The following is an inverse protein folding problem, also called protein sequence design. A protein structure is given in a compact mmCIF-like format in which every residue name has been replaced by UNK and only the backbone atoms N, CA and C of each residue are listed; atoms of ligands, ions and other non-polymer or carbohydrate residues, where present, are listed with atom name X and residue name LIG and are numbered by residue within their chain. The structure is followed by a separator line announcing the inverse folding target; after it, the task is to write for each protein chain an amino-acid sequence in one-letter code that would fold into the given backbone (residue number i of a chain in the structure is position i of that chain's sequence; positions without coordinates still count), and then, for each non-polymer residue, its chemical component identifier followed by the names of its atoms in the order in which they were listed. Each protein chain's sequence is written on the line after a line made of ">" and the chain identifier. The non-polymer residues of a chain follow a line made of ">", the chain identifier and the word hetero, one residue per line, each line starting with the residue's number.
data_IF_584941789056
#
_entry.id   IF_584941789056
#
_cell.length_a   1.000
_cell.length_b   1.000
_cell.length_c   1.000
_cell.angle_alpha   90.00
_cell.angle_beta   90.00
_cell.angle_gamma   90.00
#
_symmetry.space_group_name_H-M   'P 1'
#
loop_
_entity.id
_entity.type
_entity.pdbx_description
1 polymer ?
#
# COMPACT_ATOMS: atom_id res chain seq x y z
N UNK A 1 -18.98 -1.67 -21.61
CA UNK A 1 -18.09 -1.45 -22.23
C UNK A 1 -17.75 -0.51 -22.90
N UNK A 2 -17.76 0.70 -22.11
CA UNK A 2 -17.67 2.04 -23.29
C UNK A 2 -16.38 2.21 -23.07
N UNK A 3 -15.85 2.05 -24.54
CA UNK A 3 -14.07 2.33 -24.54
C UNK A 3 -13.16 1.08 -24.38
N UNK A 4 -13.49 -0.03 -23.99
CA UNK A 4 -12.86 -0.84 -23.87
C UNK A 4 -11.72 -1.33 -22.67
N UNK A 5 -12.31 -0.33 -21.60
CA UNK A 5 -12.00 -0.58 -20.38
C UNK A 5 -12.20 -1.24 -19.33
N UNK A 6 -12.10 -1.86 -18.83
CA UNK A 6 -12.28 -2.81 -17.21
C UNK A 6 -11.96 -2.16 -16.42
N UNK A 7 -13.18 -1.63 -15.24
CA UNK A 7 -12.84 -1.32 -14.18
C UNK A 7 -13.18 -2.09 -12.89
N UNK A 8 -11.52 -2.82 -12.43
CA UNK A 8 -12.03 -3.41 -11.23
C UNK A 8 -12.60 -2.57 -9.62
N UNK A 9 -13.07 -2.60 -9.01
CA UNK A 9 -13.30 -2.16 -8.04
C UNK A 9 -12.66 -2.94 -6.18
N UNK A 10 -11.88 -2.34 -5.78
CA UNK A 10 -11.70 -2.52 -4.38
C UNK A 10 -12.29 -1.88 -3.32
N UNK A 11 -13.08 -2.37 -2.73
CA UNK A 11 -14.01 -1.12 -1.33
C UNK A 11 -13.08 -2.01 0.25
N UNK A 12 -11.98 -1.16 0.22
CA UNK A 12 -11.54 -0.97 2.00
C UNK A 12 -12.91 -0.66 2.57
N UNK A 13 -13.48 -1.26 3.33
CA UNK A 13 -14.99 -0.86 3.80
C UNK A 13 -15.51 0.49 3.54
N UNK A 14 -16.66 0.84 3.36
CA UNK A 14 -17.59 1.74 4.10
C UNK A 14 -19.25 1.23 4.11
N UNK A 15 -19.34 1.90 5.35
CA UNK A 15 -21.06 1.90 5.50
C UNK A 15 -21.56 0.15 6.41
N UNK A 16 -22.35 0.78 7.93
CA UNK A 16 -22.50 -0.28 8.35
C UNK A 16 -23.19 -1.80 8.57
N UNK A 17 -22.46 -2.57 8.90
CA UNK A 17 -23.30 -3.98 8.97
C UNK A 17 -23.65 -4.48 10.38
N UNK A 18 -25.08 -4.42 10.06
CA UNK A 18 -26.16 -4.17 11.00
C UNK A 18 -27.39 -3.66 10.01
N UNK A 19 -27.34 -4.08 9.02
CA UNK A 19 -28.44 -3.25 8.03
C UNK A 19 -27.94 -3.19 7.08
N UNK A 20 -27.65 -3.88 6.05
CA UNK A 20 -27.17 -3.79 4.32
C UNK A 20 -27.48 -5.22 3.36
N UNK A 21 -28.15 -4.94 2.43
CA UNK A 21 -28.29 -5.97 1.63
C UNK A 21 -27.08 -6.14 0.94
N UNK A 22 -26.83 -7.42 0.93
CA UNK A 22 -25.34 -8.66 0.99
C UNK A 22 -25.56 -8.53 -0.85
N UNK A 23 -24.78 -8.72 -1.86
CA UNK A 23 -25.19 -9.21 -3.13
C UNK A 23 -24.24 -9.92 -3.82
N UNK A 24 -24.33 -11.09 -4.45
CA UNK A 24 -23.46 -11.82 -5.67
C UNK A 24 -22.64 -10.60 -6.15
N UNK A 25 -21.53 -10.93 -7.23
CA UNK A 25 -21.12 -10.25 -8.30
C UNK A 25 -22.40 -9.55 -8.98
N UNK A 26 -21.98 -8.29 -9.03
CA UNK A 26 -22.56 -7.43 -9.66
C UNK A 26 -22.43 -7.25 -11.26
N UNK A 27 -23.48 -7.78 -12.75
CA UNK A 27 -22.73 -7.49 -13.46
C UNK A 27 -22.48 -5.94 -13.76
N UNK A 28 -21.94 -5.92 -14.82
CA UNK A 28 -21.40 -4.16 -15.40
C UNK A 28 -22.35 -2.96 -15.55
N UNK A 29 -23.46 -3.45 -15.75
CA UNK A 29 -24.98 -2.73 -16.67
C UNK A 29 -25.77 -2.53 -14.96
N UNK A 30 -25.58 -2.95 -13.99
CA UNK A 30 -26.42 -3.25 -12.62
C UNK A 30 -26.45 -1.66 -12.35
N UNK A 31 -27.60 -1.17 -12.14
CA UNK A 31 -28.27 -0.38 -11.77
C UNK A 31 -28.76 -0.29 -10.34
N UNK A 32 -27.74 0.47 -9.51
CA UNK A 32 -28.09 0.73 -7.79
C UNK A 32 -28.73 1.67 -7.98
N UNK A 33 -29.45 1.54 -6.71
CA UNK A 33 -30.58 3.09 -6.32
C UNK A 33 -29.76 3.94 -5.76
N UNK A 34 -30.14 5.10 -6.08
CA UNK A 34 -29.38 6.43 -5.45
C UNK A 34 -29.34 6.05 -3.53
N UNK A 35 -28.33 6.48 -2.79
CA UNK A 35 -27.98 5.84 -2.01
C UNK A 35 -28.00 4.49 -1.30
N UNK A 36 -27.89 4.18 -2.38
CA UNK A 36 -28.12 2.12 -2.25
C UNK A 36 -26.64 2.09 -1.53
N UNK A 37 -26.56 1.22 -0.73
CA UNK A 37 -25.11 0.69 -0.46
C UNK A 37 -25.23 -0.90 -0.89
N UNK A 38 -24.16 -1.25 -1.65
CA UNK A 38 -23.38 -2.46 -1.83
C UNK A 38 -22.59 -2.63 -1.05
N UNK A 39 -21.73 -4.00 -0.57
CA UNK A 39 -20.71 -4.32 -0.02
C UNK A 39 -20.21 -6.04 -0.59
N UNK A 40 -19.58 -5.75 -1.63
CA UNK A 40 -19.07 -7.08 -2.76
C UNK A 40 -18.72 -6.35 -3.63
N UNK A 41 -17.92 -7.47 -4.42
CA UNK A 41 -17.21 -7.22 -5.56
C UNK A 41 -17.86 -6.83 -6.57
N UNK A 42 -17.45 -5.82 -7.46
CA UNK A 42 -18.18 -5.23 -8.92
C UNK A 42 -17.23 -5.39 -9.70
N UNK A 43 -18.00 -5.45 -10.66
CA UNK A 43 -17.54 -4.87 -12.15
C UNK A 43 -18.67 -3.47 -12.69
N UNK A 44 -18.10 -2.22 -12.71
CA UNK A 44 -19.00 -1.09 -12.43
C UNK A 44 -18.89 -0.37 -13.84
N UNK A 45 -19.84 0.53 -13.83
CA UNK A 45 -19.45 2.04 -14.56
C UNK A 45 -18.24 2.87 -13.16
N UNK A 46 -17.26 3.55 -13.64
CA UNK A 46 -16.22 4.25 -13.13
C UNK A 46 -17.06 5.41 -12.43
N UNK A 47 -17.53 5.94 -13.43
CA UNK A 47 -18.32 7.96 -12.57
C UNK A 47 -18.98 7.45 -11.53
N UNK A 48 -19.92 6.25 -11.30
CA UNK A 48 -21.07 5.72 -10.77
C UNK A 48 -20.14 5.29 -9.44
N UNK A 49 -18.83 4.79 -9.18
CA UNK A 49 -17.88 4.48 -8.41
C UNK A 49 -17.38 5.29 -7.45
N UNK A 50 -17.12 6.41 -8.19
CA UNK A 50 -16.02 7.55 -8.28
C UNK A 50 -17.18 8.40 -6.97
N UNK A 51 -18.22 8.50 -7.51
CA UNK A 51 -19.67 9.32 -6.97
C UNK A 51 -20.36 8.58 -5.93
N UNK A 52 -20.83 7.62 -5.90
CA UNK A 52 -21.21 6.68 -4.66
C UNK A 52 -20.18 6.04 -3.48
N UNK A 53 -20.48 6.51 -2.46
CA UNK A 53 -19.94 6.05 -0.96
C UNK A 53 -18.69 6.95 -0.39
N UNK A 54 -18.29 6.65 0.81
CA UNK A 54 -17.72 7.42 1.01
C UNK A 54 -15.69 7.04 1.34
N UNK A 55 -15.74 5.66 0.76
CA UNK A 55 -14.41 5.05 0.78
C UNK A 55 -13.26 6.11 -0.27
N UNK A 56 -11.99 5.88 -0.15
CA UNK A 56 -11.08 6.21 -1.05
C UNK A 56 -10.92 5.85 -2.30
N UNK A 57 -10.90 6.33 -3.34
CA UNK A 57 -10.96 5.18 -4.99
C UNK A 57 -9.31 5.79 -5.56
N UNK A 58 -8.74 4.50 -5.34
CA UNK A 58 -7.40 4.44 -5.94
C UNK A 58 -7.43 4.08 -7.77
N UNK A 59 -6.50 4.10 -8.73
CA UNK A 59 -6.73 3.94 -9.87
C UNK A 59 -5.17 3.18 -10.29
N UNK A 60 -4.88 2.17 -10.08
CA UNK A 60 -3.71 1.44 -10.65
C UNK A 60 -4.16 1.12 -12.37
N UNK A 61 -4.00 2.09 -13.70
CA UNK A 61 -3.77 1.84 -15.05
C UNK A 61 -2.70 0.43 -15.30
N UNK A 62 -2.98 -0.34 -15.70
CA UNK A 62 -1.76 -1.18 -16.55
C UNK A 62 -0.69 -0.36 -17.50
N UNK A 63 0.87 -0.94 -17.17
CA UNK A 63 1.49 -0.14 -18.63
C UNK A 63 1.49 -0.31 -19.24
N UNK A 64 1.79 -0.06 -20.54
CA UNK A 64 1.86 0.65 -22.44
C UNK A 64 1.88 -1.20 -22.70
N UNK A 65 2.54 -1.95 -22.18
CA UNK A 65 2.67 -3.25 -22.80
C UNK A 65 1.60 -4.05 -22.26
N UNK A 66 1.46 -4.22 -20.83
CA UNK A 66 0.76 -4.78 -20.09
C UNK A 66 -0.85 -4.54 -20.80
N UNK A 67 -1.44 -3.13 -21.24
CA UNK A 67 -2.49 -3.01 -21.30
C UNK A 67 -2.46 -3.84 -23.49
N UNK A 68 -1.30 -3.60 -24.30
CA UNK A 68 -1.45 -4.26 -25.37
C UNK A 68 -1.74 -6.04 -25.10
N UNK A 69 -1.14 -6.34 -24.01
CA UNK A 69 -1.40 -8.01 -23.67
C UNK A 69 -2.73 -8.02 -23.33
N UNK A 70 -3.57 -7.27 -22.64
CA UNK A 70 -4.89 -7.63 -22.24
C UNK A 70 -5.98 -7.44 -23.61
N UNK A 71 -5.31 -6.47 -24.44
CA UNK A 71 -6.06 -6.22 -25.61
C UNK A 71 -5.69 -7.37 -26.32
N UNK A 72 -5.11 -7.90 -26.60
CA UNK A 72 -4.39 -9.20 -27.32
C UNK A 72 -5.65 -10.20 -26.87
N UNK A 73 -5.90 -10.71 -25.57
CA UNK A 73 -6.50 -11.37 -24.98
C UNK A 73 -7.67 -11.45 -24.88
N UNK A 74 -8.35 -9.76 -24.65
CA UNK A 74 -9.90 -9.73 -25.41
C UNK A 74 -10.04 -9.96 -26.83
N UNK A 75 -8.96 -9.44 -27.54
CA UNK A 75 -9.16 -9.79 -29.29
C UNK A 75 -9.60 -11.92 -29.35
N UNK A 76 -8.51 -12.55 -28.67
CA UNK A 76 -9.08 -13.70 -28.92
C UNK A 76 -10.24 -14.55 -27.94
N UNK A 77 -10.48 -13.99 -27.04
CA UNK A 77 -11.71 -14.14 -26.18
C UNK A 77 -12.30 -12.83 -26.13
N UNK A 78 -13.35 -12.43 -26.96
CA UNK A 78 -14.19 -11.13 -26.70
C UNK A 78 -15.04 -11.17 -25.36
N UNK A 79 -15.60 -12.71 -25.22
CA UNK A 79 -16.51 -12.61 -24.62
C UNK A 79 -15.84 -13.22 -22.92
N UNK A 80 -14.97 -12.74 -22.70
CA UNK A 80 -13.82 -13.21 -21.47
C UNK A 80 -14.09 -12.55 -20.36
N UNK A 81 -14.54 -11.47 -19.96
CA UNK A 81 -15.27 -10.80 -19.15
C UNK A 81 -16.61 -11.32 -18.91
N UNK A 82 -17.42 -11.77 -19.76
CA UNK A 82 -18.97 -12.54 -19.49
C UNK A 82 -18.50 -14.00 -19.32
N UNK A 83 -17.82 -14.14 -19.74
CA UNK A 83 -17.48 -15.86 -19.46
C UNK A 83 -17.05 -16.12 -18.27
N UNK A 84 -15.91 -14.69 -17.31
CA UNK A 84 -15.71 -14.78 -16.13
C UNK A 84 -16.70 -14.56 -14.96
N UNK A 85 -17.16 -13.58 -15.45
CA UNK A 85 -18.46 -13.29 -14.85
C UNK A 85 -19.75 -14.49 -14.54
N UNK A 86 -20.06 -15.37 -15.63
CA UNK A 86 -20.55 -16.06 -15.28
C UNK A 86 -20.20 -17.33 -14.98
N UNK A 87 -18.63 -17.39 -14.32
CA UNK A 87 -17.91 -18.67 -13.82
C UNK A 87 -17.96 -18.03 -12.53
N UNK A 88 -18.19 -16.74 -12.36
CA UNK A 88 -18.28 -16.20 -10.75
C UNK A 88 -19.83 -15.76 -10.03
N UNK A 89 -20.23 -15.41 -10.61
CA UNK A 89 -21.55 -14.20 -10.01
C UNK A 89 -22.72 -15.20 -9.26
N UNK A 90 -22.37 -16.24 -8.67
CA UNK A 90 -22.75 -16.99 -8.12
C UNK A 90 -21.95 -17.18 -6.65
N UNK A 91 -20.30 -16.09 -6.69
CA UNK A 91 -19.66 -15.75 -5.14
C UNK A 91 -20.48 -14.25 -4.39
N UNK A 92 -20.57 -14.31 -3.47
CA UNK A 92 -21.02 -13.65 -2.00
C UNK A 92 -19.80 -12.99 -1.78
N UNK A 93 -19.79 -12.19 -0.96
CA UNK A 93 -19.19 -11.16 0.03
C UNK A 93 -19.06 -12.08 1.43
N UNK A 94 -17.54 -12.48 1.70
CA UNK A 94 -17.22 -13.99 2.65
C UNK A 94 -17.36 -12.57 4.24
N UNK A 95 -18.75 -12.04 5.06
CA UNK A 95 -19.11 -11.68 5.98
C UNK A 95 -18.66 -12.08 7.28
N UNK A 96 -17.61 -13.20 7.54
CA UNK A 96 -17.29 -13.90 8.52
C UNK A 96 -15.52 -13.76 8.34
N UNK A 97 -14.70 -13.24 7.07
CA UNK A 97 -13.44 -13.70 7.01
C UNK A 97 -12.85 -12.62 7.00
N UNK A 98 -13.07 -11.23 7.67
CA UNK A 98 -12.61 -9.96 7.60
C UNK A 98 -11.64 -9.72 8.21
N UNK A 99 -11.00 -10.97 9.03
CA UNK A 99 -9.94 -11.19 9.95
C UNK A 99 -8.58 -11.35 9.30
N UNK A 100 -9.31 -12.34 8.44
CA UNK A 100 -7.93 -13.07 7.69
C UNK A 100 -7.41 -12.32 6.76
N UNK A 101 -7.92 -11.09 6.30
CA UNK A 101 -7.83 -9.59 4.82
C UNK A 101 -7.06 -8.89 6.14
N UNK A 102 -7.48 -8.77 7.26
CA UNK A 102 -6.38 -7.79 8.03
C UNK A 102 -5.38 -8.65 8.46
N UNK A 103 -5.10 -9.80 8.57
CA UNK A 103 -4.25 -10.60 8.83
C UNK A 103 -3.06 -10.79 7.86
N UNK A 104 -3.68 -10.87 6.47
CA UNK A 104 -3.11 -11.10 5.21
C UNK A 104 -1.98 -9.60 5.05
N UNK A 105 -2.69 -8.67 6.08
CA UNK A 105 -1.67 -7.80 6.06
C UNK A 105 -0.84 -7.17 6.81
N UNK A 106 -0.86 -8.21 7.98
CA UNK A 106 0.35 -8.35 9.35
C UNK A 106 0.66 -9.98 9.57
N UNK A 107 1.91 -10.44 8.77
CA UNK A 107 2.40 -11.67 9.15
C UNK A 107 2.36 -11.91 10.62
N UNK A 108 2.54 -11.58 11.41
CA UNK A 108 2.07 -11.92 12.65
C UNK A 108 0.45 -12.35 13.08
N UNK A 109 -0.49 -11.78 12.56
CA UNK A 109 -1.83 -11.65 13.05
C UNK A 109 -2.21 -12.71 11.89
N UNK A 110 -1.84 -12.82 10.93
CA UNK A 110 -2.15 -14.43 10.11
C UNK A 110 -1.87 -15.46 11.05
N UNK A 111 0.04 -15.50 11.26
CA UNK A 111 0.06 -16.72 12.02
C UNK A 111 -0.37 -17.11 13.36
N UNK A 112 -0.99 -16.32 14.07
CA UNK A 112 -2.49 -15.81 15.31
C UNK A 112 -3.22 -17.04 14.56
N UNK A 113 -3.75 -16.69 14.00
CA UNK A 113 -5.18 -17.04 13.61
C UNK A 113 -5.10 -18.02 12.91
N UNK A 114 -3.81 -18.39 11.93
CA UNK A 114 -3.71 -19.76 11.95
C UNK A 114 -3.54 -20.83 12.63
N UNK A 115 -2.80 -20.75 13.87
CA UNK A 115 -2.55 -21.25 14.78
C UNK A 115 -3.25 -21.51 15.65
N UNK A 116 -4.59 -20.59 16.01
CA UNK A 116 -5.85 -20.29 16.01
C UNK A 116 -7.21 -21.78 15.41
N UNK A 117 -6.77 -21.23 14.04
CA UNK A 117 -7.56 -22.34 13.93
C UNK A 117 -6.56 -23.67 13.84
N UNK A 118 -5.73 -24.35 13.69
CA UNK A 118 -5.19 -25.41 13.87
C UNK A 118 -5.72 -25.49 15.29
N UNK A 119 -5.60 -25.50 16.28
CA UNK A 119 -6.06 -25.30 17.25
C UNK A 119 -7.24 -25.85 17.69
N UNK A 120 -8.04 -24.50 17.17
CA UNK A 120 -9.53 -25.00 16.91
C UNK A 120 -10.60 -26.50 16.25
N UNK A 121 -9.35 -26.52 15.25
CA UNK A 121 -9.73 -27.70 14.33
C UNK A 121 -9.79 -28.82 15.21
N UNK A 122 -8.83 -29.01 16.38
CA UNK A 122 -8.76 -30.47 17.06
C UNK A 122 -9.97 -30.49 18.07
N UNK A 123 -10.81 -29.55 18.01
CA UNK A 123 -11.51 -29.62 19.21
C UNK A 123 -13.27 -29.29 18.61
N UNK A 124 -13.40 -29.16 17.07
CA UNK A 124 -14.22 -28.73 16.49
C UNK A 124 -14.03 -29.54 14.95
N UNK A 125 -14.76 -30.31 14.52
CA UNK A 125 -14.58 -30.97 13.55
C UNK A 125 -15.52 -30.07 12.30
N UNK A 126 -14.56 -29.27 11.74
CA UNK A 126 -15.19 -27.95 10.69
C UNK A 126 -15.42 -29.12 9.50
N UNK A 127 -16.36 -29.09 9.03
CA UNK A 127 -16.72 -29.34 7.55
C UNK A 127 -16.93 -27.95 6.72
N UNK A 128 -16.01 -27.98 6.70
CA UNK A 128 -15.50 -26.62 5.14
C UNK A 128 -16.79 -27.38 3.80
N UNK A 129 -18.09 -26.65 4.10
CA UNK A 129 -18.21 -26.44 3.09
C UNK A 129 -17.89 -25.13 2.19
N UNK A 130 -17.49 -25.97 0.99
CA UNK A 130 -17.14 -24.58 -0.13
C UNK A 130 -17.97 -23.08 0.08
N UNK A 131 -17.31 -22.81 0.35
CA UNK A 131 -18.85 -21.12 0.60
C UNK A 131 -18.07 -20.72 -1.00
N UNK A 132 -18.93 -20.36 -1.43
CA UNK A 132 -18.85 -19.72 -3.01
C UNK A 132 -18.60 -18.10 -2.35
N UNK A 133 -17.95 -17.42 -1.98
CA UNK A 133 -17.45 -16.18 -1.11
C UNK A 133 -15.59 -15.53 -2.06
N UNK A 134 -15.99 -14.53 -1.99
CA UNK A 134 -14.93 -13.69 -2.61
C UNK A 134 -15.00 -12.64 -2.15
N UNK A 135 -13.45 -12.06 -1.75
CA UNK A 135 -13.01 -10.73 -1.77
C UNK A 135 -13.08 -9.72 -2.78
N UNK A 136 -12.90 -8.40 -2.99
CA UNK A 136 -12.71 -7.45 -3.94
C UNK A 136 -11.24 -7.50 -4.42
N UNK A 137 -10.18 -8.15 -3.96
CA UNK A 137 -9.05 -8.23 -4.34
C UNK A 137 -8.89 -9.40 -4.80
N UNK A 138 -8.97 -10.43 -3.76
CA UNK A 138 -9.14 -11.57 -4.45
C UNK A 138 -9.71 -12.31 -5.89
N UNK A 139 -11.04 -11.72 -6.47
CA UNK A 139 -11.80 -11.01 -7.48
C UNK A 139 -10.36 -10.78 -8.72
N UNK A 140 -10.19 -9.48 -7.75
CA UNK A 140 -9.12 -8.62 -8.87
C UNK A 140 -8.03 -10.01 -9.60
N UNK A 141 -7.69 -10.25 -8.19
CA UNK A 141 -6.33 -11.54 -8.56
C UNK A 141 -6.66 -12.23 -9.32
N UNK A 142 -8.03 -13.32 -9.57
CA UNK A 142 -9.00 -14.42 -10.59
C UNK A 142 -8.95 -13.22 -11.57
N UNK A 143 -9.11 -12.62 -11.97
CA UNK A 143 -9.85 -12.13 -13.15
C UNK A 143 -7.92 -12.21 -13.70
N UNK A 144 -7.26 -10.58 -13.31
CA UNK A 144 -6.10 -11.21 -14.42
C UNK A 144 -4.85 -12.33 -13.93
N UNK A 145 -5.52 -13.41 -13.51
CA UNK A 145 -5.29 -14.86 -13.28
C UNK A 145 -5.64 -15.96 -14.51
N UNK A 146 -6.89 -15.30 -14.72
CA UNK A 146 -7.65 -16.05 -15.65
C UNK A 146 -7.18 -15.54 -17.22
N UNK A 147 -6.73 -13.76 -17.20
CA UNK A 147 -6.06 -13.09 -18.01
C UNK A 147 -4.76 -13.56 -18.69
N UNK A 148 -4.28 -14.59 -17.75
CA UNK A 148 -2.68 -14.76 -17.81
C UNK A 148 -1.71 -14.05 -17.78
N UNK A 149 -1.72 -12.96 -16.95
CA UNK A 149 -0.83 -12.04 -15.91
C UNK A 149 0.06 -12.73 -15.47
N UNK A 150 1.85 -12.27 -15.46
CA UNK A 150 2.68 -13.25 -15.03
C UNK A 150 2.51 -13.35 -13.41
N UNK A 151 2.52 -12.27 -12.90
CA UNK A 151 1.97 -11.98 -11.22
C UNK A 151 0.93 -12.68 -10.83
N UNK A 152 -0.06 -12.98 -11.59
CA UNK A 152 -1.07 -12.88 -10.95
C UNK A 152 -1.48 -14.65 -11.09
N UNK A 153 -0.73 -15.15 -12.19
CA UNK A 153 -1.34 -16.66 -12.51
C UNK A 153 -0.18 -17.53 -11.27
N UNK A 154 0.86 -16.72 -10.44
CA UNK A 154 1.44 -17.66 -9.61
C UNK A 154 0.46 -17.02 -8.02
N UNK A 155 0.03 -16.05 -8.20
CA UNK A 155 -0.79 -15.56 -6.91
C UNK A 155 -1.53 -16.43 -6.64
N UNK A 156 -1.99 -16.50 -5.02
CA UNK A 156 -2.78 -16.76 -4.68
C UNK A 156 -3.91 -16.14 -4.34
N UNK A 157 -4.92 -16.24 -4.82
CA UNK A 157 -5.98 -14.81 -4.40
C UNK A 157 -6.63 -14.60 -3.49
N UNK A 158 -7.23 -15.97 -2.65
CA UNK A 158 -7.42 -16.20 -1.03
C UNK A 158 -6.28 -15.40 0.29
N UNK A 159 -5.01 -14.54 -0.31
CA UNK A 159 -4.40 -14.04 0.42
C UNK A 159 -3.85 -12.80 0.22
N UNK A 160 -4.53 -12.37 -1.57
CA UNK A 160 -4.24 -11.02 -2.27
C UNK A 160 -5.00 -10.07 -1.85
N UNK A 161 -4.02 -8.75 -1.44
CA UNK A 161 -4.29 -8.01 -0.24
C UNK A 161 -4.73 -6.66 -1.17
N UNK A 162 -5.16 -5.52 -1.11
CA UNK A 162 -5.05 -4.18 -2.03
C UNK A 162 -3.81 -3.59 -2.01
N UNK A 163 -2.71 -3.66 -0.82
CA UNK A 163 -1.03 -3.15 -1.20
C UNK A 163 -0.83 -4.27 -2.12
N UNK A 164 -1.13 -5.40 -2.59
CA UNK A 164 -0.75 -6.19 -3.30
C UNK A 164 -0.78 -6.35 -4.43
N UNK A 165 -2.15 -5.53 -4.87
CA UNK A 165 -2.41 -5.26 -6.14
C UNK A 165 -1.78 -3.90 -6.59
N UNK A 166 -1.56 -2.50 -5.89
CA UNK A 166 -0.72 -1.50 -5.66
C UNK A 166 0.39 -1.69 -6.39
N UNK A 167 1.13 -2.95 -5.73
CA UNK A 167 2.41 -3.24 -6.07
C UNK A 167 2.92 -4.19 -6.97
N UNK A 168 1.85 -4.98 -7.76
CA UNK A 168 2.26 -5.41 -9.04
C UNK A 168 2.85 -4.91 -10.49
N UNK A 169 3.97 -5.43 -10.75
CA UNK A 169 4.99 -4.92 -11.67
C UNK A 169 3.86 -4.14 -13.29
N UNK A 170 2.62 -4.92 -13.00
CA UNK A 170 1.67 -4.55 -14.17
C UNK A 170 1.45 -2.97 -14.17
N UNK A 171 1.14 -2.69 -13.06
CA UNK A 171 0.18 -1.97 -12.75
C UNK A 171 1.42 -0.38 -12.51
N UNK A 172 1.02 0.80 -13.52
CA UNK A 172 1.88 1.98 -13.54
C UNK A 172 1.74 2.90 -12.04
N UNK A 173 1.94 4.10 -12.40
CA UNK A 173 1.34 5.37 -11.42
C UNK A 173 -0.12 4.95 -10.85
N UNK A 174 0.31 4.72 -9.36
CA UNK A 174 -1.46 4.70 -8.71
C UNK A 174 -1.99 6.44 -8.74
N UNK A 175 -3.12 6.62 -9.61
CA UNK A 175 -3.70 7.85 -8.98
C UNK A 175 -4.97 8.13 -8.30
N UNK A 176 -5.10 8.99 -7.80
CA UNK A 176 -6.86 9.16 -7.08
C UNK A 176 -7.67 9.70 -7.08
N UNK A 177 -8.32 8.99 -7.41
CA UNK A 177 -9.63 9.71 -8.10
C UNK A 177 -10.95 10.31 -7.07
N UNK A 178 -10.74 9.77 -5.55
CA UNK A 178 -11.60 10.39 -4.56
C UNK A 178 -10.55 10.01 -3.41
N UNK A 179 -10.41 11.20 -2.61
CA UNK A 179 -9.64 10.76 -1.16
C UNK A 179 -10.49 11.61 -0.30
N UNK A 180 -10.96 11.28 1.23
CA UNK A 180 -11.42 11.59 2.40
C UNK A 180 -13.56 12.39 1.77
N UNK A 181 -14.02 11.74 0.96
CA UNK A 181 -15.20 12.18 0.41
C UNK A 181 -15.06 13.19 -0.37
N UNK A 182 -14.05 13.56 -1.19
CA UNK A 182 -13.38 14.19 -1.82
C UNK A 182 -13.51 14.20 -3.15
N UNK A 183 -13.81 14.39 -4.48
CA UNK A 183 -13.51 13.76 -5.32
C UNK A 183 -12.60 14.90 -6.29
N UNK A 184 -11.31 14.31 -6.65
CA UNK A 184 -10.00 14.39 -7.54
C UNK A 184 -10.30 14.16 -8.92
N UNK A 185 -11.20 13.93 -9.65
CA UNK A 185 -11.51 13.84 -10.85
C UNK A 185 -12.02 15.47 -11.44
N UNK A 186 -11.72 15.83 -12.26
CA UNK A 186 -12.23 16.55 -13.52
C UNK A 186 -13.59 15.79 -14.47
N UNK A 187 -14.68 16.40 -14.70
CA UNK A 187 -15.95 16.27 -15.39
C UNK A 187 -15.23 16.00 -17.16
N UNK A 188 -15.49 14.82 -17.44
CA UNK A 188 -15.16 14.58 -18.84
C UNK A 188 -15.10 13.14 -19.16
N UNK A 189 -15.51 12.29 -20.23
CA UNK A 189 -15.31 11.32 -21.09
C UNK A 189 -13.61 10.78 -20.54
N UNK A 190 -12.29 11.40 -20.33
CA UNK A 190 -11.31 11.08 -19.68
C UNK A 190 -11.26 11.46 -18.13
N UNK A 191 -11.15 10.08 -17.15
CA UNK A 191 -10.53 10.46 -16.07
C UNK A 191 -9.06 11.49 -16.16
N UNK A 192 -9.30 12.58 -15.59
CA UNK A 192 -8.56 13.50 -15.40
C UNK A 192 -8.79 13.43 -14.16
N UNK A 193 -7.71 12.60 -13.60
CA UNK A 193 -7.25 13.55 -11.80
C UNK A 193 -6.98 15.09 -12.26
N UNK A 194 -7.38 15.49 -12.09
CA UNK A 194 -7.05 16.75 -11.70
C UNK A 194 -5.98 17.34 -10.54
N UNK A 195 -5.22 18.38 -10.84
CA UNK A 195 -4.66 19.53 -9.64
C UNK A 195 -4.99 19.58 -8.73
N UNK A 196 -6.07 19.00 -7.69
CA UNK A 196 -6.44 19.07 -6.36
C UNK A 196 -5.54 18.35 -6.09
N UNK A 197 -4.85 18.77 -4.67
CA UNK A 197 -4.57 18.37 -4.02
C UNK A 197 -4.95 17.81 -2.64
N UNK A 198 -5.08 16.17 -2.39
CA UNK A 198 -5.30 15.50 -1.14
C UNK A 198 -4.84 16.63 0.13
N UNK A 199 -5.78 16.69 1.13
CA UNK A 199 -5.50 17.33 2.20
C UNK A 199 -3.97 16.66 2.77
N UNK A 200 -3.58 15.53 2.89
CA UNK A 200 -2.25 14.62 2.93
C UNK A 200 -1.25 15.73 2.10
N UNK A 201 -1.44 15.76 0.45
CA UNK A 201 -0.62 16.41 -0.17
C UNK A 201 -0.12 17.79 -0.47
N UNK A 202 -1.53 18.54 0.34
CA UNK A 202 -1.22 19.91 0.74
C UNK A 202 -0.82 20.21 2.42
N UNK A 203 -0.93 19.26 3.13
CA UNK A 203 0.07 19.35 4.78
C UNK A 203 1.38 19.18 3.99
N UNK A 204 1.85 17.95 3.18
CA UNK A 204 3.52 17.78 2.83
C UNK A 204 3.51 18.82 2.24
N UNK A 205 3.23 19.54 1.16
CA UNK A 205 3.76 20.77 0.68
C UNK A 205 3.52 22.54 1.57
N UNK A 206 3.27 22.12 2.66
CA UNK A 206 3.20 23.14 4.16
C UNK A 206 4.54 22.61 4.71
N UNK A 207 5.26 21.44 5.16
CA UNK A 207 5.90 20.80 5.45
C UNK A 207 7.51 21.59 5.13
N UNK A 208 8.02 22.00 6.02
CA UNK A 208 9.57 22.98 5.56
C UNK A 208 10.30 21.49 5.31
N UNK A 209 10.99 21.72 4.30
CA UNK A 209 12.17 21.20 3.51
C UNK A 209 11.21 20.24 2.61
N UNK A 210 10.03 21.05 2.12
CA UNK A 210 9.26 20.06 0.88
C UNK A 210 9.81 19.97 -0.43
N UNK A 211 10.64 21.32 -0.81
CA UNK A 211 11.44 21.31 -2.25
C UNK A 211 13.09 20.44 -1.80
N UNK A 212 13.06 19.73 -1.05
CA UNK A 212 13.97 19.04 -0.74
C UNK A 212 13.80 17.45 -1.38
N UNK A 213 12.41 17.10 -1.88
CA UNK A 213 11.44 16.26 -1.63
C UNK A 213 11.33 15.81 -3.52
N UNK A 214 12.42 14.96 -3.99
CA UNK A 214 11.98 15.28 -5.55
C UNK A 214 11.13 13.57 -5.59
N UNK A 215 10.40 13.83 -6.95
CA UNK A 215 9.50 12.37 -7.04
C UNK A 215 10.31 11.82 -8.14
N UNK A 216 10.08 10.39 -7.64
CA UNK A 216 10.66 10.02 -9.08
C UNK A 216 9.67 8.72 -9.45
N UNK A 217 9.23 8.82 -10.68
CA UNK A 217 8.61 7.74 -11.96
C UNK A 217 8.63 6.22 -10.97
N UNK A 218 7.45 5.64 -11.37
CA UNK A 218 7.44 4.10 -11.08
C UNK A 218 9.14 3.49 -11.77
N UNK A 219 9.46 2.65 -11.00
CA UNK A 219 11.18 1.84 -10.52
C UNK A 219 12.10 3.38 -10.91
N UNK A 220 12.22 4.21 -10.59
CA UNK A 220 12.65 5.52 -11.13
C UNK A 220 14.41 5.50 -10.10
N UNK A 221 14.36 5.18 -9.02
CA UNK A 221 15.08 4.56 -8.39
C UNK A 221 15.97 5.91 -7.48
N UNK A 222 17.42 6.21 -7.15
CA UNK A 222 17.48 7.38 -6.49
C UNK A 222 17.72 8.31 -7.56
N UNK A 223 17.25 9.92 -7.33
CA UNK A 223 17.63 11.02 -7.96
C UNK A 223 19.03 11.10 -7.96
N UNK A 224 19.78 12.03 -8.88
CA UNK A 224 21.09 12.63 -8.96
C UNK A 224 21.60 13.12 -7.77
N UNK A 225 22.55 13.25 -7.03
CA UNK A 225 22.87 14.21 -6.41
C UNK A 225 22.36 14.22 -4.65
N UNK A 226 21.39 13.29 -4.72
CA UNK A 226 20.74 12.59 -3.55
C UNK A 226 21.66 12.52 -2.14
N UNK A 227 21.67 12.66 -0.99
CA UNK A 227 22.32 12.79 -0.08
C UNK A 227 22.03 11.24 0.51
N UNK A 228 22.93 10.26 0.72
CA UNK A 228 22.76 9.21 1.92
C UNK A 228 22.65 9.63 3.42
N UNK A 229 22.00 8.85 3.84
CA UNK A 229 21.58 9.30 4.97
C UNK A 229 22.28 8.15 6.15
N UNK A 230 22.74 6.79 5.53
CA UNK A 230 22.85 5.33 6.21
C UNK A 230 23.53 4.64 4.74
N UNK A 231 23.77 3.11 5.55
CA UNK A 231 24.17 2.27 4.63
C UNK A 231 23.99 0.92 4.91
N UNK A 232 23.87 0.01 3.94
CA UNK A 232 22.72 -1.29 4.25
C UNK A 232 23.96 -2.41 4.46
N UNK A 233 23.39 -3.77 4.83
CA UNK A 233 24.20 -4.30 5.23
C UNK A 233 25.68 -4.79 4.25
N UNK A 234 26.13 -4.59 2.67
CA UNK A 234 26.82 -5.03 2.37
C UNK A 234 27.41 -4.11 1.33
N UNK A 235 27.06 -2.29 2.33
CA UNK A 235 27.66 -1.06 1.47
C UNK A 235 26.72 -0.31 1.09
N UNK A 236 25.84 -0.53 0.38
CA UNK A 236 24.92 0.42 -0.45
C UNK A 236 24.55 1.35 0.48
N UNK A 237 24.47 2.91 -0.46
CA UNK A 237 24.62 3.95 0.26
C UNK A 237 22.62 3.75 0.48
N UNK A 238 22.15 4.19 1.60
CA UNK A 238 20.35 4.66 2.23
C UNK A 238 20.16 5.56 1.89
N UNK A 239 19.29 6.25 1.70
CA UNK A 239 18.36 7.56 1.29
C UNK A 239 16.88 7.32 1.67
N UNK A 240 16.56 7.95 2.48
CA UNK A 240 15.01 8.53 2.87
C UNK A 240 14.31 8.63 1.64
N UNK A 241 13.12 7.59 1.52
CA UNK A 241 12.24 7.95 0.59
C UNK A 241 11.19 8.07 1.40
N UNK A 242 9.62 8.34 0.61
CA UNK A 242 8.39 8.08 1.00
C UNK A 242 7.80 8.27 -0.55
N UNK A 243 6.41 7.38 0.06
CA UNK A 243 5.46 7.04 -0.49
C UNK A 243 3.81 7.20 -0.36
N UNK A 244 2.95 7.71 -1.13
CA UNK A 244 1.73 7.80 -0.82
C UNK A 244 1.11 6.33 -0.65
N UNK A 245 0.46 5.81 0.24
CA UNK A 245 -0.24 5.08 0.33
C UNK A 245 -2.32 4.90 1.23
N UNK A 246 -2.67 4.86 -0.21
CA UNK A 246 -4.09 5.52 0.16
C UNK A 246 -4.23 7.16 0.61
N UNK A 247 -4.63 7.32 1.74
CA UNK A 247 -4.35 8.66 2.56
C UNK A 247 -3.49 8.99 3.04
N UNK A 248 -1.95 8.33 3.32
CA UNK A 248 -1.72 8.22 4.07
C UNK A 248 -0.34 8.55 3.21
N UNK A 249 1.02 8.95 3.90
CA UNK A 249 2.60 8.83 3.65
C UNK A 249 3.29 7.97 4.36
N UNK A 250 3.84 7.16 4.18
CA UNK A 250 4.90 6.01 4.41
C UNK A 250 6.69 6.31 4.20
N UNK A 251 7.31 6.50 5.26
CA UNK A 251 8.70 6.53 5.25
C UNK A 251 9.04 5.46 5.16
N UNK A 252 10.60 5.35 4.27
CA UNK A 252 11.36 3.77 4.90
C UNK A 252 12.69 4.45 3.94
N UNK A 253 13.63 3.52 3.25
CA UNK A 253 14.70 3.42 2.69
C UNK A 253 14.47 2.60 1.23
N UNK A 254 15.51 3.68 0.55
CA UNK A 254 16.24 3.22 -0.41
C UNK A 254 17.63 3.15 -0.93
N UNK A 255 18.15 1.98 -1.49
CA UNK A 255 19.44 2.13 -2.40
C UNK A 255 20.03 2.65 -3.06
N UNK A 256 20.99 2.92 -3.24
CA UNK A 256 21.78 3.64 -4.49
C UNK A 256 21.04 3.13 -5.74
N UNK A 257 21.30 1.81 -6.23
CA UNK A 257 21.10 1.08 -7.42
C UNK A 257 19.73 0.15 -6.91
N UNK A 258 18.74 0.64 -5.90
CA UNK A 258 17.49 -0.16 -6.22
C UNK A 258 16.15 0.93 -7.13
N UNK A 259 15.93 0.06 -7.65
CA UNK A 259 15.01 0.85 -8.59
C UNK A 259 13.49 1.24 -7.83
N UNK A 260 13.31 0.71 -6.33
CA UNK A 260 12.11 0.52 -5.72
C UNK A 260 12.42 1.27 -4.63
N UNK A 261 11.79 2.02 -3.42
CA UNK A 261 11.91 1.89 -1.82
C UNK A 261 11.32 0.83 -1.50
N UNK A 262 11.90 1.05 -0.18
CA UNK A 262 11.18 -0.67 0.79
C UNK A 262 10.07 0.81 1.87
N UNK A 263 9.16 0.27 2.21
CA UNK A 263 8.67 1.01 3.46
C UNK A 263 8.06 0.33 4.15
N UNK A 264 7.92 0.29 5.62
CA UNK A 264 6.69 -0.36 6.71
C UNK A 264 5.76 -0.25 6.46
N UNK A 265 4.79 -1.57 6.45
CA UNK A 265 3.17 -1.13 5.87
C UNK A 265 2.66 -2.43 7.03
N UNK A 266 1.68 -2.05 7.62
CA UNK A 266 1.39 -2.99 8.84
C UNK A 266 2.43 -4.03 9.16
N UNK A 267 3.65 -3.98 9.74
CA UNK A 267 4.36 -4.72 10.43
C UNK A 267 4.90 -5.14 9.40
N UNK A 268 5.48 -5.11 8.41
CA UNK A 268 6.24 -5.72 7.04
C UNK A 268 6.89 -4.49 6.72
N UNK A 269 8.30 -5.24 5.68
CA UNK A 269 8.94 -4.42 4.77
C UNK A 269 8.39 -4.70 3.52
N UNK A 270 7.56 -3.73 2.81
CA UNK A 270 6.98 -3.86 1.38
C UNK A 270 7.83 -2.95 0.47
N UNK A 271 8.03 -3.44 -0.54
CA UNK A 271 8.81 -3.02 -2.24
C UNK A 271 7.62 -2.29 -2.74
N UNK A 272 7.84 -1.21 -3.15
CA UNK A 272 6.95 -0.14 -3.65
C UNK A 272 7.49 0.14 -4.91
N UNK A 273 6.61 -0.15 -5.99
CA UNK A 273 6.61 -0.15 -7.35
C UNK A 273 5.95 1.05 -8.31
N UNK A 274 5.21 1.89 -7.78
CA UNK A 274 4.43 2.21 -8.75
C UNK A 274 4.57 4.12 -8.59
N UNK A 275 5.92 4.26 -7.62
CA UNK A 275 6.34 5.52 -7.41
C UNK A 275 6.30 6.28 -6.36
N UNK A 276 7.66 7.08 -6.09
CA UNK A 276 7.87 7.38 -5.03
C UNK A 276 8.42 8.83 -4.69
N UNK A 277 8.93 9.21 -3.58
CA UNK A 277 9.46 10.43 -3.48
C UNK A 277 10.84 10.24 -2.59
N UNK A 278 11.82 10.88 -3.01
CA UNK A 278 13.43 10.73 -1.86
C UNK A 278 13.76 12.32 -1.63
N UNK A 279 13.84 12.19 -0.62
CA UNK A 279 14.60 13.56 0.14
C UNK A 279 16.28 13.92 -0.21
N UNK A 280 15.90 14.76 -1.72
CA UNK A 280 17.54 14.65 -1.76
C UNK A 280 18.72 15.56 -1.29
N UNK A 281 18.01 16.40 -0.62
CA UNK A 281 19.17 17.72 0.20
C UNK A 281 18.90 17.60 1.56
N UNK A 282 19.79 17.38 2.57
CA UNK A 282 19.67 17.22 3.99
C UNK A 282 20.20 18.77 4.65
N UNK A 283 20.31 19.37 3.62
CA UNK A 283 20.74 21.01 4.03
C UNK A 283 19.90 21.62 4.44
N UNK A 284 20.18 22.46 6.00
CA UNK A 284 19.63 22.70 6.90
C UNK A 284 19.15 22.20 8.16
N UNK A 285 19.76 20.69 7.68
CA UNK A 285 19.07 19.77 9.11
C UNK A 285 20.41 19.10 9.87
N UNK A 286 20.12 18.28 10.92
CA UNK A 286 20.91 17.55 12.04
C UNK A 286 20.59 16.24 12.60
N UNK A 287 21.25 15.30 12.95
CA UNK A 287 20.55 14.38 13.76
C UNK A 287 20.94 14.39 14.89
N UNK A 288 19.64 14.29 15.71
CA UNK A 288 19.59 14.21 17.10
C UNK A 288 19.38 12.81 17.80
N UNK A 289 20.14 12.43 18.87
CA UNK A 289 20.09 11.19 19.53
C UNK A 289 18.67 11.04 19.50
N UNK A 290 17.81 9.66 19.75
CA UNK A 290 17.23 9.63 20.59
C UNK A 290 16.75 7.98 21.22
N UNK A 291 16.05 7.81 22.23
CA UNK A 291 15.89 6.95 23.01
C UNK A 291 14.25 6.28 22.79
N UNK A 292 13.99 5.25 23.02
CA UNK A 292 12.77 4.46 22.94
C UNK A 292 11.45 5.16 24.27
N UNK A 293 10.61 5.87 24.16
CA UNK A 293 9.58 6.37 24.85
C UNK A 293 9.79 7.95 25.08
N UNK A 294 11.13 8.23 24.46
CA UNK A 294 11.11 9.83 24.61
C UNK A 294 10.85 10.79 23.64
N UNK A 295 10.01 11.72 24.03
CA UNK A 295 9.76 12.65 23.36
C UNK A 295 9.64 12.83 21.96
N UNK A 296 9.22 13.03 21.14
CA UNK A 296 9.98 13.54 19.72
C UNK A 296 10.31 15.11 19.93
N UNK A 297 12.01 15.18 19.24
CA UNK A 297 12.54 16.27 19.67
C UNK A 297 11.71 17.65 19.19
N UNK A 298 11.98 18.83 19.45
CA UNK A 298 11.04 20.06 18.90
C UNK A 298 10.75 20.13 17.47
N UNK A 299 12.21 19.88 17.02
CA UNK A 299 12.70 20.32 15.87
C UNK A 299 12.73 19.12 14.74
N UNK A 300 12.00 18.16 15.39
CA UNK A 300 12.35 16.89 14.09
C UNK A 300 11.17 17.34 12.92
N UNK A 301 11.83 17.02 11.84
CA UNK A 301 11.24 17.05 10.65
C UNK A 301 10.22 16.14 10.12
N UNK A 302 8.82 16.41 9.97
CA UNK A 302 7.68 15.96 9.99
C UNK A 302 7.92 15.54 8.03
N UNK A 303 7.83 14.53 7.86
CA UNK A 303 8.01 13.94 6.79
C UNK A 303 7.17 13.18 5.85
N UNK A 304 5.55 12.64 6.86
CA UNK A 304 4.74 12.00 6.34
C UNK A 304 3.37 12.02 7.57
N UNK A 305 2.21 11.23 7.31
CA UNK A 305 1.70 11.01 8.15
C UNK A 305 0.84 9.74 7.79
N UNK A 306 0.08 8.98 9.11
CA UNK A 306 -0.39 7.56 9.10
C UNK A 306 -2.06 8.03 8.29
N UNK A 307 -2.81 7.19 8.42
CA UNK A 307 -4.02 7.40 7.96
C UNK A 307 -4.87 7.98 9.12
N UNK A 308 -4.41 7.50 10.58
CA UNK A 308 -5.30 8.04 11.50
C UNK A 308 -4.76 9.53 11.69
N UNK A 309 -3.95 10.05 10.83
CA UNK A 309 -4.08 11.51 10.69
C UNK A 309 -2.21 11.43 11.70
N UNK A 310 -1.75 10.72 12.38
CA UNK A 310 -0.30 11.28 13.22
C UNK A 310 0.55 11.30 12.05
N UNK A 311 1.63 12.27 13.09
CA UNK A 311 2.44 12.79 12.48
C UNK A 311 3.72 11.95 12.14
N UNK A 312 4.34 11.66 11.37
CA UNK A 312 5.66 11.03 11.00
C UNK A 312 6.91 11.73 10.73
N UNK A 313 8.03 11.38 12.05
CA UNK A 313 9.16 11.77 11.70
C UNK A 313 9.82 11.35 11.12
N UNK A 314 11.33 11.75 10.80
CA UNK A 314 12.20 11.10 10.02
C UNK A 314 13.26 10.56 10.72
N UNK A 315 13.38 9.25 10.93
CA UNK A 315 14.25 8.35 11.96
C UNK A 315 15.37 7.58 11.41
N UNK A 316 16.46 7.05 12.00
CA UNK A 316 17.16 6.18 11.38
C UNK A 316 17.34 5.16 12.51
N UNK A 317 18.30 4.07 12.68
CA UNK A 317 18.93 3.50 13.86
C UNK A 317 19.73 2.41 12.75
N UNK A 318 20.50 1.55 13.59
CA UNK A 318 20.78 0.19 13.19
C UNK A 318 20.08 -0.98 13.55
N UNK A 319 20.23 -1.75 12.71
CA UNK A 319 19.52 -2.98 12.04
C UNK A 319 20.03 -4.14 11.76
N UNK A 320 19.40 -5.41 11.76
CA UNK A 320 20.84 -6.78 11.64
C UNK A 320 21.81 -6.88 12.48
N UNK A 321 22.18 -6.10 13.66
CA UNK A 321 23.61 -6.30 14.18
C UNK A 321 23.23 -7.42 14.71
N UNK A 322 23.95 -8.28 15.35
CA UNK A 322 23.93 -9.34 16.17
C UNK A 322 25.33 -9.33 17.08
N UNK A 323 25.25 -9.56 18.13
CA UNK A 323 26.17 -9.47 19.11
C UNK A 323 26.90 -10.62 19.08
N UNK A 324 28.31 -11.02 18.82
CA UNK A 324 28.44 -11.69 18.99
C UNK A 324 28.99 -12.63 20.52
N UNK A 325 29.35 -13.55 20.57
CA UNK A 325 29.88 -14.20 21.99
C UNK A 325 31.08 -13.71 22.17
N UNK A 326 31.41 -13.00 22.95
CA UNK A 326 33.11 -13.08 23.47
C UNK A 326 33.29 -12.18 22.24
N UNK A 327 32.79 -11.52 21.63
CA UNK A 327 33.56 -10.91 20.15
C UNK A 327 33.44 -12.31 18.65
N UNK A 328 32.96 -12.88 19.13
CA UNK A 328 33.25 -14.66 17.70
C UNK A 328 31.54 -14.07 17.41
N UNK A 329 31.70 -13.63 16.09
CA UNK A 329 30.20 -13.77 15.17
C UNK A 329 29.54 -12.71 15.25
N UNK A 330 30.55 -11.45 15.68
CA UNK A 330 29.86 -9.82 15.97
C UNK A 330 29.22 -9.76 14.29
N UNK A 331 27.92 -9.40 14.02
CA UNK A 331 28.22 -8.80 12.02
C UNK A 331 28.02 -6.99 12.81
N UNK A 332 28.39 -6.77 11.59
CA UNK A 332 28.20 -5.01 11.68
C UNK A 332 26.55 -4.68 10.85
N UNK A 333 25.86 -3.97 11.89
CA UNK A 333 24.32 -3.76 11.60
C UNK A 333 24.48 -2.36 10.01
N UNK A 334 23.20 -2.81 9.61
CA UNK A 334 22.67 -1.73 8.50
C UNK A 334 21.99 -1.07 9.44
N UNK A 335 22.89 0.72 9.03
CA UNK A 335 22.27 2.27 9.23
C UNK A 335 21.02 2.58 8.02
N UNK A 336 20.11 2.29 8.80
CA UNK A 336 18.53 2.25 7.71
C UNK A 336 17.73 3.50 8.39
N UNK A 337 17.26 4.07 7.37
CA UNK A 337 16.41 5.31 7.74
C UNK A 337 14.62 4.66 7.81
N UNK A 338 13.95 5.09 8.76
CA UNK A 338 12.59 4.85 8.67
C UNK A 338 11.93 5.83 9.21
N UNK A 339 11.31 5.34 10.56
CA UNK A 339 9.86 6.50 10.75
C UNK A 339 9.61 6.13 12.40
N UNK A 340 9.76 7.10 12.70
CA UNK A 340 9.08 7.63 14.54
C UNK A 340 7.84 8.12 14.67
N UNK A 341 7.33 7.88 15.61
CA UNK A 341 5.77 9.02 15.81
C UNK A 341 5.79 9.78 17.05
N UNK A 342 4.44 10.57 17.76
CA UNK A 342 4.76 10.06 18.78
C UNK A 342 3.97 9.34 19.90
N UNK A 343 3.55 8.90 19.21
CA UNK A 343 2.42 7.29 19.62
C UNK A 343 3.14 6.00 19.38
N UNK A 344 4.19 5.74 19.23
CA UNK A 344 5.00 5.13 18.96
C UNK A 344 6.42 5.05 19.79
N UNK A 345 6.48 3.51 20.36
CA UNK A 345 7.84 3.51 21.16
C UNK A 345 8.68 2.93 20.47
N UNK A 346 9.70 3.56 19.81
CA UNK A 346 10.67 3.68 19.34
C UNK A 346 10.76 3.88 17.23
N UNK A 347 11.87 3.69 16.64
CA UNK A 347 12.04 4.11 15.58
C UNK A 347 11.17 2.58 14.92
N UNK A 348 10.38 3.03 13.78
CA UNK A 348 10.25 1.39 12.93
C UNK A 348 11.02 1.67 11.60
N UNK A 349 11.34 0.78 11.58
CA UNK A 349 12.62 0.70 10.09
C UNK A 349 12.23 -0.70 9.38
N UNK A 350 11.91 -0.52 8.05
CA UNK A 350 12.20 -1.71 7.27
C UNK A 350 12.76 -2.35 6.85
N UNK A 351 13.19 -3.96 7.38
CA UNK A 351 14.53 -4.66 7.84
C UNK A 351 14.05 -5.86 7.42
N UNK A 352 14.80 -6.89 6.01
CA UNK A 352 14.58 -8.17 6.04
C UNK A 352 12.97 -8.83 5.79
N UNK A 353 11.95 -8.64 5.27
CA UNK A 353 11.15 -8.54 5.10
C UNK A 353 9.67 -8.01 5.99
N UNK A 354 10.45 -7.56 7.66
CA UNK A 354 9.63 -7.39 8.84
C UNK A 354 10.07 -5.69 8.90
N UNK A 355 8.82 -5.39 9.58
CA UNK A 355 9.24 -4.01 10.48
C UNK A 355 9.85 -4.17 11.80
N UNK A 356 10.69 -3.16 12.07
CA UNK A 356 12.39 -3.57 13.18
C UNK A 356 11.67 -2.20 14.02
N UNK A 357 11.42 -2.52 15.44
CA UNK A 357 11.37 -1.32 16.18
C UNK A 357 13.15 -1.28 16.23
N UNK A 358 13.61 -0.14 16.37
CA UNK A 358 15.07 0.30 17.29
C UNK A 358 14.70 1.13 18.25
N UNK A 359 15.17 0.79 19.59
CA UNK A 359 15.24 1.52 20.70
C UNK A 359 16.19 2.85 20.75
N UNK A 360 17.32 2.62 20.28
CA UNK A 360 17.90 3.47 19.94
C UNK A 360 18.29 3.85 18.44
N UNK A 361 17.68 5.31 18.27
CA UNK A 361 17.75 6.02 17.17
C UNK A 361 17.75 6.87 16.90
N UNK A 362 17.91 7.84 15.55
CA UNK A 362 18.64 9.23 15.17
C UNK A 362 17.49 9.69 14.51
N UNK A 363 17.03 11.12 15.67
CA UNK A 363 15.72 11.91 14.89
C UNK A 363 16.34 12.93 13.47
N UNK A 364 15.90 13.14 12.48
CA UNK A 364 16.39 14.08 11.65
C UNK A 364 15.33 15.32 12.43
N UNK A 365 16.58 16.54 12.55
CA UNK A 365 15.84 17.71 12.66
C UNK A 365 16.13 18.80 12.04
N UNK A 366 15.02 20.35 12.40
CA UNK A 366 15.85 21.48 11.25
C UNK A 366 17.09 21.77 12.34
N UNK A 367 17.68 22.48 11.75
CA UNK A 367 19.02 23.55 12.19
C UNK A 367 17.88 24.64 12.08
N UNK A 368 18.65 26.64 13.26
CA UNK A 368 17.72 27.53 13.22
C UNK A 368 18.66 27.79 12.21
N UNK A 369 17.62 28.55 11.50
CA UNK A 369 18.07 29.62 10.40
C UNK A 369 18.24 30.68 11.18
N UNK A 370 19.29 31.55 10.93
CA UNK A 370 20.02 32.80 11.67
C UNK A 370 19.16 33.93 11.80
#
# INVERSE_FOLDING_TARGET
>A
MEEGKMYLYESVFSGQVAGYVYSKILPVDHVVAPHGNHLGPQIRDFEAVVNEGESNVGICPLNEKEQEFLQTRLKENPNLILDIYNKHKDFGYPMTNILTVIASASENLYNQIQGFREAASQYLPQKEEKKNTVFCSELVSIIYKEIGHPSFVNAKPDTFTPLEVQVVPEFGAVYYAKENKVSLLKHGNKVSTGTVASKAQKLLKSLALHDHWVAMPPSGGVPPNAESVGTDLDGTPLYIARVKIGSAYYLGKIGAHWPCPFVTYYEREVKINFGHEVLASLEGTYWEDSVNGSAIPLRALKAGMEENGDILYVARGVVGEKAGVLGIGKSKGSLAPGVVSASQKGARIAFAGKEVVVEKYDVLCQKLIK
#
